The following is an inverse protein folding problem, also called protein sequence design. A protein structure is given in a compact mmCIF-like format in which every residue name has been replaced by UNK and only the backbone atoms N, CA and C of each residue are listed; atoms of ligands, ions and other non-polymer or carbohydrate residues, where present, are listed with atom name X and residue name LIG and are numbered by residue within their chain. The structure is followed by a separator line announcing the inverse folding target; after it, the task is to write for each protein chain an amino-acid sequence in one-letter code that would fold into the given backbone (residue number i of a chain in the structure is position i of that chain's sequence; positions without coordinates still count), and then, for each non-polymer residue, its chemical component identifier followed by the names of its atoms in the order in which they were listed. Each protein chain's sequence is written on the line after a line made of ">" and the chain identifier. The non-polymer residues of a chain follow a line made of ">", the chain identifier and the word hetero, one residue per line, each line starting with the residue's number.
data_IF_322783528185
#
_entry.id   IF_322783528185
#
_cell.length_a   1.000
_cell.length_b   1.000
_cell.length_c   1.000
_cell.angle_alpha   90.00
_cell.angle_beta   90.00
_cell.angle_gamma   90.00
#
_symmetry.space_group_name_H-M   'P 1'
#
loop_
_entity.id
_entity.type
_entity.pdbx_description
1 polymer ?
#
# COMPACT_ATOMS: atom_id res chain seq x y z
N UNK A 1 -19.11 8.96 21.26
CA UNK A 1 -18.82 7.04 21.78
C UNK A 1 -18.05 6.50 20.99
N UNK A 2 -17.20 6.21 21.33
CA UNK A 2 -15.62 5.05 20.76
C UNK A 2 -17.33 4.01 20.08
N UNK A 3 -17.23 3.87 18.74
CA UNK A 3 -17.42 3.02 17.87
C UNK A 3 -17.33 1.62 18.63
N UNK A 4 -17.99 0.49 19.50
CA UNK A 4 -17.37 -0.33 19.66
C UNK A 4 -17.09 -1.51 18.61
N UNK A 5 -15.37 -1.31 18.28
CA UNK A 5 -15.45 -2.48 17.18
C UNK A 5 -15.76 -4.22 17.59
N UNK A 6 -16.40 -4.52 16.82
CA UNK A 6 -16.93 -5.78 16.50
C UNK A 6 -15.46 -6.52 16.69
N UNK A 7 -14.80 -7.17 17.75
CA UNK A 7 -14.13 -7.83 18.28
C UNK A 7 -14.48 -9.54 17.86
N UNK A 8 -15.61 -9.53 17.13
CA UNK A 8 -15.84 -11.55 17.53
C UNK A 8 -14.97 -12.10 16.53
N UNK A 9 -14.51 -11.53 15.56
CA UNK A 9 -13.44 -12.36 14.66
C UNK A 9 -11.99 -12.43 15.31
N UNK A 10 -12.08 -11.68 15.96
CA UNK A 10 -10.10 -11.11 16.38
C UNK A 10 -9.80 -10.38 17.69
N UNK A 11 -8.95 -10.53 17.94
CA UNK A 11 -8.53 -10.02 19.27
C UNK A 11 -8.23 -8.32 19.01
N UNK A 12 -7.60 -7.73 20.15
CA UNK A 12 -7.38 -6.39 20.22
C UNK A 12 -6.33 -5.86 19.70
N UNK A 13 -5.26 -6.81 19.38
CA UNK A 13 -4.04 -7.16 18.04
C UNK A 13 -4.75 -6.91 16.43
N UNK A 14 -5.90 -7.63 16.32
CA UNK A 14 -6.43 -7.82 14.95
C UNK A 14 -5.64 -9.46 14.94
N UNK A 15 -5.66 -10.08 15.22
CA UNK A 15 -5.35 -11.08 15.24
C UNK A 15 -6.44 -12.37 15.03
N UNK A 16 -6.73 -13.12 14.06
CA UNK A 16 -7.78 -13.60 13.63
C UNK A 16 -7.98 -14.88 14.65
N UNK A 17 -9.07 -15.34 14.95
CA UNK A 17 -9.48 -16.04 16.47
C UNK A 17 -9.32 -17.64 15.40
N UNK A 18 -8.66 -18.38 16.14
CA UNK A 18 -9.19 -19.87 15.43
C UNK A 18 -11.01 -19.86 15.13
N UNK A 19 -11.45 -20.63 14.04
CA UNK A 19 -12.34 -21.19 13.80
C UNK A 19 -13.27 -19.72 13.85
N UNK A 20 -12.65 -18.77 13.76
CA UNK A 20 -13.67 -17.41 13.73
C UNK A 20 -13.85 -17.41 11.63
N UNK A 21 -15.92 -17.29 11.61
CA UNK A 21 -16.45 -16.82 10.54
C UNK A 21 -16.10 -15.62 10.11
N UNK A 22 -15.07 -15.45 9.17
CA UNK A 22 -15.00 -14.01 8.19
C UNK A 22 -15.87 -13.87 7.41
N UNK A 23 -16.32 -12.46 7.31
CA UNK A 23 -17.02 -12.09 6.31
C UNK A 23 -16.60 -11.69 5.25
N UNK A 24 -15.32 -11.68 4.78
CA UNK A 24 -15.09 -11.56 3.53
C UNK A 24 -14.60 -9.79 3.44
N UNK A 25 -15.35 -9.78 4.29
CA UNK A 25 -15.22 -7.92 3.83
C UNK A 25 -14.09 -7.01 4.66
N UNK A 26 -12.90 -7.75 6.00
CA UNK A 26 -12.40 -6.74 6.34
C UNK A 26 -10.62 -7.17 5.99
N UNK A 27 -11.02 -8.42 5.75
CA UNK A 27 -9.08 -8.99 5.92
C UNK A 27 -9.12 -8.98 3.89
N UNK A 28 -7.78 -9.57 3.89
CA UNK A 28 -6.85 -9.67 2.49
C UNK A 28 -6.63 -10.99 2.75
N UNK A 29 -6.42 -11.74 1.85
CA UNK A 29 -5.52 -13.47 1.85
C UNK A 29 -3.49 -12.65 1.33
N UNK A 30 -2.74 -12.98 1.69
CA UNK A 30 -1.31 -13.02 1.70
C UNK A 30 -0.61 -13.96 1.08
N UNK A 31 -0.14 -14.69 0.50
CA UNK A 31 1.01 -15.39 0.40
C UNK A 31 2.46 -15.19 -0.21
N UNK A 32 3.33 -15.73 0.48
CA UNK A 32 4.96 -15.67 0.25
C UNK A 32 5.38 -16.17 -1.57
N UNK A 33 5.70 -15.11 -2.27
CA UNK A 33 5.84 -15.49 -3.85
C UNK A 33 6.68 -16.63 -3.85
N UNK A 34 7.92 -16.55 -3.52
CA UNK A 34 9.04 -18.05 -3.56
C UNK A 34 8.89 -19.01 -2.69
N UNK A 35 7.26 -19.59 -1.95
CA UNK A 35 7.01 -20.64 -1.46
C UNK A 35 6.59 -21.55 -1.91
N UNK A 36 6.92 -22.95 -2.11
CA UNK A 36 6.65 -23.99 -2.56
C UNK A 36 5.56 -24.20 -1.88
N UNK A 37 4.90 -23.94 -0.27
CA UNK A 37 3.81 -24.02 1.05
C UNK A 37 3.07 -23.18 0.00
N UNK A 38 1.77 -23.60 -0.26
CA UNK A 38 0.50 -22.62 -0.41
C UNK A 38 -0.38 -21.86 0.62
N UNK A 39 0.56 -21.96 1.52
CA UNK A 39 -0.18 -21.74 3.12
C UNK A 39 -0.24 -20.10 2.95
N UNK A 40 -1.43 -19.50 2.51
CA UNK A 40 -1.34 -17.91 2.57
C UNK A 40 -1.46 -17.32 4.34
N UNK A 41 -1.44 -16.17 4.81
CA UNK A 41 -2.00 -15.80 5.87
C UNK A 41 -2.88 -14.71 5.06
N UNK A 42 -4.19 -14.54 6.37
CA UNK A 42 -4.96 -13.84 6.28
C UNK A 42 -4.66 -12.80 7.10
N UNK A 43 -4.69 -11.33 6.73
CA UNK A 43 -4.76 -10.16 7.53
C UNK A 43 -5.82 -9.08 7.83
N UNK A 44 -5.82 -9.06 8.67
CA UNK A 44 -6.91 -7.78 9.09
C UNK A 44 -6.58 -6.13 8.35
N UNK A 45 -7.25 -5.87 7.54
CA UNK A 45 -7.17 -4.29 6.80
C UNK A 45 -7.07 -3.27 8.34
N UNK A 46 -6.37 -2.31 8.45
CA UNK A 46 -6.98 -1.56 8.97
C UNK A 46 -7.16 -0.64 8.20
N UNK A 47 -7.72 0.83 8.55
CA UNK A 47 -7.78 2.08 8.24
C UNK A 47 -6.59 3.14 8.99
N UNK A 48 -5.89 3.37 8.16
CA UNK A 48 -4.38 4.79 9.17
C UNK A 48 -3.53 3.60 8.85
N UNK A 49 -2.40 4.42 9.87
CA UNK A 49 -0.91 3.95 10.12
C UNK A 49 -0.47 3.01 11.06
N UNK A 50 -2.11 2.20 11.62
CA UNK A 50 -1.92 1.52 12.81
C UNK A 50 -1.99 0.42 12.87
N UNK A 51 -1.13 -0.37 11.95
CA UNK A 51 -1.09 -1.51 11.37
C UNK A 51 -0.50 -2.82 12.73
N UNK A 52 -0.54 -3.79 13.21
CA UNK A 52 0.84 -4.45 13.78
C UNK A 52 0.59 -5.38 12.72
N UNK A 53 2.31 -5.25 12.07
CA UNK A 53 2.80 -6.01 10.95
C UNK A 53 2.83 -7.73 11.60
N UNK A 54 2.68 -8.29 10.33
CA UNK A 54 2.30 -10.03 10.81
C UNK A 54 1.33 -10.35 11.07
N UNK A 55 0.18 -9.53 11.62
CA UNK A 55 -1.07 -9.50 12.15
C UNK A 55 -2.32 -8.70 11.54
N UNK A 56 -2.19 -7.47 11.26
CA UNK A 56 -2.89 -6.72 10.11
C UNK A 56 -2.55 -6.44 9.28
N UNK A 57 -2.84 -5.66 8.50
CA UNK A 57 -2.25 -4.72 7.02
C UNK A 57 -2.51 -3.20 6.73
N UNK A 58 -2.14 -2.41 6.48
CA UNK A 58 -2.55 -0.95 6.13
C UNK A 58 -2.12 -0.62 4.60
N UNK A 59 -2.39 0.50 3.99
CA UNK A 59 -2.18 1.13 3.38
C UNK A 59 -0.73 1.35 3.11
N UNK A 60 0.40 1.79 3.57
CA UNK A 60 1.85 1.81 3.79
C UNK A 60 1.82 1.06 4.03
N UNK A 61 1.33 -0.02 4.58
CA UNK A 61 3.02 -1.09 4.70
C UNK A 61 2.04 -2.29 2.86
N UNK A 62 1.24 -1.93 2.71
CA UNK A 62 0.73 -3.01 1.83
C UNK A 62 1.80 -3.35 0.41
N UNK A 63 2.12 -2.08 0.22
CA UNK A 63 3.22 -1.73 -0.78
C UNK A 63 4.53 -2.54 -0.75
N UNK A 64 5.47 -2.70 0.67
CA UNK A 64 6.18 -2.97 1.08
C UNK A 64 5.62 -4.56 1.04
N UNK A 65 4.75 -5.04 1.41
CA UNK A 65 4.20 -6.67 1.83
C UNK A 65 4.22 -7.08 -0.16
N UNK A 66 4.56 -6.38 -0.77
CA UNK A 66 4.09 -6.94 -2.42
C UNK A 66 5.35 -7.28 -2.91
N UNK A 67 6.95 -6.62 -1.99
CA UNK A 67 8.49 -7.03 -2.26
C UNK A 67 8.07 -8.73 -2.84
N UNK A 68 8.34 -9.12 -1.35
CA UNK A 68 7.92 -10.86 -0.77
C UNK A 68 6.70 -11.32 -0.95
N UNK A 69 5.20 -10.96 -1.05
CA UNK A 69 4.26 -11.42 -1.21
C UNK A 69 3.36 -11.32 -2.22
N UNK A 70 2.46 -12.02 -3.04
CA UNK A 70 1.07 -11.69 -3.02
C UNK A 70 0.54 -11.34 -2.34
N UNK A 71 0.07 -10.11 -3.05
CA UNK A 71 -1.11 -9.54 -1.48
C UNK A 71 -2.69 -9.85 -2.87
N UNK A 72 -3.73 -10.48 -2.56
CA UNK A 72 -4.68 -10.82 -3.21
C UNK A 72 -5.87 -10.12 -3.18
N UNK A 73 -5.67 -8.86 -3.51
CA UNK A 73 -6.95 -8.01 -3.50
C UNK A 73 -7.67 -8.13 -3.92
N UNK A 74 -8.21 -9.17 -4.94
CA UNK A 74 -9.16 -9.08 -5.64
C UNK A 74 -10.46 -10.04 -4.64
N UNK A 75 -9.69 -11.03 -3.91
CA UNK A 75 -10.38 -12.06 -3.49
C UNK A 75 -11.75 -11.78 -2.23
N UNK A 76 -11.26 -10.88 -1.69
CA UNK A 76 -12.12 -10.48 -0.28
C UNK A 76 -12.10 -9.08 -0.36
N UNK A 77 -13.78 -8.16 -0.24
CA UNK A 77 -13.77 -7.16 0.26
C UNK A 77 -12.94 -6.14 0.53
N UNK A 78 -12.39 -6.60 1.97
CA UNK A 78 -10.80 -5.83 2.60
C UNK A 78 -10.31 -5.72 1.25
N UNK A 79 -9.51 -6.60 0.68
CA UNK A 79 -8.52 -6.57 -0.58
C UNK A 79 -8.99 -5.02 -1.47
N UNK A 80 -10.44 -5.61 -1.55
CA UNK A 80 -10.69 -4.56 -2.74
C UNK A 80 -10.06 -3.01 -2.26
N UNK A 81 -11.15 -2.58 -1.40
CA UNK A 81 -11.04 -1.69 -0.13
C UNK A 81 -9.63 -0.75 -0.07
N UNK A 82 -8.48 -2.17 0.18
CA UNK A 82 -7.08 -1.67 -0.02
C UNK A 82 -6.32 -1.32 -0.98
N UNK A 83 -7.09 -2.21 -1.94
CA UNK A 83 -6.24 -1.44 -3.42
C UNK A 83 -6.73 -0.19 -3.94
N UNK A 84 -7.77 -0.07 -3.54
CA UNK A 84 -8.76 1.54 -4.39
C UNK A 84 -7.88 2.67 -3.03
N UNK A 85 -7.59 2.50 -1.57
CA UNK A 85 -7.16 3.40 -1.01
C UNK A 85 -5.52 3.69 -1.46
N UNK A 86 -5.15 2.84 -1.79
CA UNK A 86 -3.54 2.66 -2.81
C UNK A 86 -3.45 3.17 -3.73
N UNK A 87 -4.38 3.13 -4.93
CA UNK A 87 -4.95 4.37 -5.78
C UNK A 87 -4.59 5.52 -5.67
N UNK A 88 -5.50 5.55 -4.30
CA UNK A 88 -5.69 6.84 -3.97
C UNK A 88 -4.71 7.82 -3.74
N UNK A 89 -3.59 7.17 -2.98
CA UNK A 89 -2.68 8.04 -2.43
C UNK A 89 -1.68 7.92 -3.60
N UNK A 90 -1.60 7.04 -4.56
CA UNK A 90 -0.62 7.02 -5.32
C UNK A 90 -1.73 7.58 -7.09
N UNK A 91 -2.79 8.64 -7.18
CA UNK A 91 -3.10 9.08 -8.53
C UNK A 91 -2.34 8.83 -9.64
N UNK A 92 -2.74 7.93 -10.28
CA UNK A 92 -1.56 7.41 -11.60
C UNK A 92 -1.17 8.87 -12.31
N UNK A 93 0.26 9.32 -12.35
CA UNK A 93 0.53 10.25 -12.72
C UNK A 93 0.23 9.71 -14.37
N UNK A 94 -1.14 10.36 -14.82
CA UNK A 94 -1.54 10.00 -15.91
C UNK A 94 -0.50 10.92 -17.06
N UNK A 95 0.17 10.72 -17.85
CA UNK A 95 1.28 10.79 -18.48
C UNK A 95 0.49 12.61 -18.95
N UNK A 96 1.03 13.65 -18.58
CA UNK A 96 1.02 14.74 -19.47
C UNK A 96 2.44 15.05 -19.31
N UNK A 97 3.42 14.72 -20.23
CA UNK A 97 4.63 15.61 -21.09
C UNK A 97 3.69 16.96 -21.14
N UNK A 98 4.70 17.84 -20.70
CA UNK A 98 4.18 19.30 -20.45
C UNK A 98 5.38 19.78 -22.33
N UNK A 99 4.55 19.63 -22.98
CA UNK A 99 5.38 20.06 -23.90
C UNK A 99 6.78 20.83 -24.22
N UNK A 100 7.60 20.96 -25.04
CA UNK A 100 8.90 21.73 -25.69
C UNK A 100 9.15 22.99 -24.80
N UNK A 101 9.46 23.44 -24.05
CA UNK A 101 10.23 24.67 -23.87
C UNK A 101 11.40 24.45 -24.84
N UNK A 102 11.31 25.16 -25.95
CA UNK A 102 12.53 25.46 -26.91
C UNK A 102 12.91 27.02 -26.24
N UNK A 103 13.97 26.51 -25.48
CA UNK A 103 15.01 27.42 -24.61
C UNK A 103 15.96 27.96 -25.85
N UNK A 104 15.46 28.99 -27.08
CA UNK A 104 16.80 29.51 -27.86
C UNK A 104 17.52 30.18 -26.36
N UNK A 105 18.79 29.39 -26.76
CA UNK A 105 19.87 30.87 -26.18
C UNK A 105 19.87 31.88 -27.13
N UNK A 106 20.19 33.09 -26.39
CA UNK A 106 20.64 34.68 -27.21
C UNK A 106 22.32 34.07 -26.21
N UNK A 107 23.22 34.44 -27.15
CA UNK A 107 24.84 34.38 -26.31
C UNK A 107 25.02 35.27 -25.90
N UNK A 108 26.47 35.29 -25.45
CA UNK A 108 27.67 36.34 -25.10
C UNK A 108 27.70 37.61 -24.60
N UNK A 109 28.53 37.57 -23.71
CA UNK A 109 29.39 38.73 -23.20
C UNK A 109 30.69 37.57 -22.02
N UNK A 110 31.98 38.35 -22.76
CA UNK A 110 32.78 38.00 -22.15
C UNK A 110 33.20 38.85 -20.49
N UNK A 111 34.35 38.40 -20.20
CA UNK A 111 35.27 39.38 -19.27
C UNK A 111 35.32 38.96 -17.55
N UNK A 112 35.55 38.88 -17.00
CA UNK A 112 37.03 38.97 -16.58
C UNK A 112 38.08 38.30 -15.94
N UNK A 113 39.35 38.14 -15.74
CA UNK A 113 40.09 37.43 -15.26
C UNK A 113 40.06 37.52 -13.69
N UNK A 114 40.37 36.31 -12.79
CA UNK A 114 41.51 36.96 -11.72
C UNK A 114 41.73 35.15 -10.91
N UNK A 115 43.31 35.31 -10.88
CA UNK A 115 43.86 34.11 -10.65
C UNK A 115 43.83 34.32 -8.96
N UNK A 116 44.11 33.02 -7.93
CA UNK A 116 44.94 33.16 -7.24
C UNK A 116 46.14 31.85 -7.71
#
# INVERSE_FOLDING_TARGET
>A
MREMKNTQSHDEDGVIKPGAKLSGNDYVLVTLRDSGDPSGRILLVRKGFRCIHGCTICVECAESWELDHHVHYQQTGGGRRLREALNAQHPAADNAHPAKVDSTEPGTIEADSYRQ
#
